data_IF_657478341670
#
_entry.id   IF_657478341670
#
_cell.length_a   1.000
_cell.length_b   1.000
_cell.length_c   1.000
_cell.angle_alpha   90.00
_cell.angle_beta   90.00
_cell.angle_gamma   90.00
#
_symmetry.space_group_name_H-M   'P 1'
#
loop_
_entity.id
_entity.type
_entity.pdbx_description
1 polymer ?
#
# COMPACT_ATOMS: atom_id res chain seq x y z
N UNK A 1 5.65 28.96 23.57
CA UNK A 1 5.82 27.27 23.04
C UNK A 1 6.81 26.61 23.78
N UNK A 2 6.54 25.26 24.78
CA UNK A 2 7.16 24.76 25.54
C UNK A 2 8.15 23.67 24.42
N UNK A 3 9.31 23.28 25.39
CA UNK A 3 9.71 21.99 24.78
C UNK A 3 9.13 20.78 24.59
N UNK A 4 7.75 20.74 25.34
CA UNK A 4 6.91 19.84 25.03
C UNK A 4 6.21 19.90 23.53
N UNK A 5 5.55 20.92 23.89
CA UNK A 5 5.09 21.03 22.50
C UNK A 5 5.77 21.10 20.99
N UNK A 6 7.08 21.60 21.35
CA UNK A 6 8.12 21.46 20.18
C UNK A 6 8.36 19.67 19.57
N UNK A 7 8.23 19.18 21.12
CA UNK A 7 8.92 17.86 20.58
C UNK A 7 7.47 16.76 19.94
N UNK A 8 6.02 17.64 20.49
CA UNK A 8 5.00 16.81 20.17
C UNK A 8 4.81 17.13 18.57
N UNK A 9 5.54 18.56 18.01
CA UNK A 9 5.52 19.07 17.02
C UNK A 9 6.50 18.34 15.06
N UNK A 10 7.69 17.73 15.82
CA UNK A 10 8.69 17.02 15.24
C UNK A 10 7.97 15.66 14.85
N UNK A 11 7.51 15.09 16.37
CA UNK A 11 7.21 14.13 16.22
C UNK A 11 5.79 13.90 15.44
N UNK A 12 5.06 14.39 15.08
CA UNK A 12 3.71 14.53 14.29
C UNK A 12 4.30 15.03 13.02
N UNK A 13 5.42 15.43 12.93
CA UNK A 13 5.44 16.22 11.39
C UNK A 13 6.54 14.78 11.12
N UNK A 14 7.26 14.03 11.57
CA UNK A 14 8.21 13.14 11.08
C UNK A 14 7.69 11.73 11.11
N UNK A 15 6.14 11.46 11.47
CA UNK A 15 4.93 10.53 11.32
C UNK A 15 4.67 10.74 9.98
N UNK A 16 4.26 12.18 9.95
CA UNK A 16 3.88 12.32 8.68
C UNK A 16 4.19 12.36 7.36
N UNK A 17 5.14 12.60 7.59
CA UNK A 17 6.24 12.46 6.03
C UNK A 17 6.82 11.04 6.36
N UNK A 18 7.01 10.10 6.77
CA UNK A 18 7.09 8.81 7.23
C UNK A 18 5.95 7.84 7.02
N UNK A 19 4.95 8.45 6.66
CA UNK A 19 3.54 7.08 6.57
C UNK A 19 3.89 6.34 5.47
N UNK A 20 3.41 4.81 5.37
CA UNK A 20 3.73 4.15 4.33
C UNK A 20 2.76 4.58 3.06
N UNK A 21 2.13 5.54 3.03
CA UNK A 21 1.74 5.65 1.57
C UNK A 21 2.61 6.70 1.20
N UNK A 22 2.71 7.53 1.99
CA UNK A 22 4.16 8.80 1.33
C UNK A 22 5.70 8.20 1.29
N UNK A 23 6.07 7.33 1.90
CA UNK A 23 7.10 6.38 1.26
C UNK A 23 6.95 5.93 -0.28
N UNK A 24 5.30 4.81 -0.14
CA UNK A 24 5.20 4.19 -1.41
C UNK A 24 5.30 5.22 -2.51
N UNK A 25 4.61 6.00 -2.02
CA UNK A 25 4.37 7.56 -3.23
C UNK A 25 5.86 8.10 -3.83
N UNK A 26 6.96 8.62 -2.93
CA UNK A 26 8.00 9.06 -3.13
C UNK A 26 9.14 7.99 -3.83
N UNK A 27 8.45 6.61 -3.31
CA UNK A 27 9.55 5.72 -3.96
C UNK A 27 9.40 5.08 -5.68
N UNK A 28 8.20 5.53 -5.50
CA UNK A 28 7.39 4.88 -7.20
C UNK A 28 8.18 6.06 -7.95
N UNK A 29 8.73 7.25 -7.64
CA UNK A 29 9.21 7.75 -8.86
C UNK A 29 10.81 7.41 -9.45
N UNK A 30 11.05 6.58 -8.46
CA UNK A 30 12.45 6.08 -8.87
C UNK A 30 12.54 4.89 -9.90
N UNK A 31 11.14 4.49 -10.04
CA UNK A 31 10.63 3.65 -10.84
C UNK A 31 9.93 3.82 -12.01
N UNK A 32 10.03 5.12 -12.12
CA UNK A 32 9.27 5.07 -13.85
C UNK A 32 9.63 4.47 -15.11
N UNK A 33 11.15 4.68 -15.35
CA UNK A 33 11.32 3.30 -16.23
C UNK A 33 11.08 2.06 -16.03
N UNK A 34 10.76 1.29 -14.90
CA UNK A 34 10.31 -0.47 -15.30
C UNK A 34 8.68 0.43 -15.52
N UNK A 35 8.06 1.12 -15.16
CA UNK A 35 6.33 1.79 -15.12
C UNK A 35 5.95 2.31 -16.82
N UNK A 36 6.97 2.91 -17.07
CA UNK A 36 6.76 3.12 -18.79
C UNK A 36 7.22 1.79 -19.89
N UNK A 37 8.30 1.02 -19.19
CA UNK A 37 8.34 0.00 -20.10
C UNK A 37 6.93 -1.06 -19.63
N UNK A 38 6.47 -1.01 -19.21
CA UNK A 38 5.55 -1.87 -18.85
C UNK A 38 4.42 -1.65 -19.69
N UNK A 39 3.80 -3.04 -19.84
CA UNK A 39 2.12 -3.23 -20.44
C UNK A 39 1.24 -2.90 -19.95
N UNK A 40 1.65 -3.58 -18.87
CA UNK A 40 0.00 -4.03 -17.65
C UNK A 40 0.90 -4.30 -16.12
N UNK A 41 0.09 -3.59 -15.17
CA UNK A 41 0.86 -3.26 -13.60
C UNK A 41 -0.29 -4.12 -13.29
N UNK A 42 0.12 -4.87 -12.36
CA UNK A 42 -0.63 -5.80 -11.29
C UNK A 42 -0.25 -5.66 -9.79
N UNK A 43 -1.22 -4.23 -9.35
CA UNK A 43 -0.46 -3.88 -7.92
C UNK A 43 -1.20 -5.54 -6.75
N UNK A 44 -0.39 -5.81 -6.31
CA UNK A 44 -0.09 -6.48 -4.76
C UNK A 44 0.35 -5.62 -3.56
N UNK A 45 -0.27 -6.17 -3.04
CA UNK A 45 0.30 -5.22 -0.99
C UNK A 45 0.24 -6.20 -0.14
N UNK A 46 1.02 -6.65 0.14
CA UNK A 46 1.19 -7.95 1.49
C UNK A 46 1.21 -7.42 2.85
N UNK A 47 0.98 -7.48 4.06
CA UNK A 47 1.82 -7.56 5.71
C UNK A 47 1.11 -6.31 6.01
N UNK A 48 1.26 -5.62 6.69
CA UNK A 48 0.53 -5.38 7.98
C UNK A 48 0.40 -3.41 7.47
N UNK A 49 1.08 -3.04 6.80
CA UNK A 49 1.10 -1.82 6.24
C UNK A 49 0.71 -1.86 5.16
N UNK A 50 0.33 -2.71 4.03
CA UNK A 50 0.19 -3.02 2.97
C UNK A 50 -1.35 -2.39 2.41
N UNK A 51 -2.44 -1.75 2.70
CA UNK A 51 -3.69 -0.95 2.89
C UNK A 51 -2.82 0.41 2.37
N UNK A 52 -2.50 1.31 3.43
CA UNK A 52 -1.43 2.11 3.42
C UNK A 52 -0.51 2.42 2.00
N UNK A 53 0.29 1.54 2.02
CA UNK A 53 1.13 1.24 1.41
C UNK A 53 0.52 0.77 -0.37
N UNK A 54 -0.48 0.63 -0.63
CA UNK A 54 -1.65 0.63 -1.54
C UNK A 54 -1.71 1.71 -2.20
N UNK A 55 -2.74 2.50 -0.70
CA UNK A 55 -3.08 3.92 -1.62
C UNK A 55 -1.94 4.38 -2.50
N UNK A 56 -0.71 4.90 -1.31
CA UNK A 56 0.55 5.58 -1.97
C UNK A 56 1.13 5.09 -3.45
N UNK A 57 0.82 3.77 -3.62
CA UNK A 57 0.91 3.66 -5.21
C UNK A 57 -0.15 3.33 -6.00
N UNK A 58 -1.14 3.34 -5.57
CA UNK A 58 -2.49 3.65 -6.31
C UNK A 58 -2.67 5.16 -6.28
N UNK A 59 -1.93 6.23 -5.60
CA UNK A 59 -2.08 7.54 -6.19
C UNK A 59 -1.40 8.47 -7.51
N UNK A 60 0.25 7.54 -7.43
CA UNK A 60 1.69 7.51 -7.94
C UNK A 60 0.70 6.82 -9.32
N UNK A 61 0.16 5.83 -9.47
CA UNK A 61 -0.40 5.03 -10.60
C UNK A 61 -1.03 5.65 -11.22
N UNK A 62 -2.34 6.10 -10.76
CA UNK A 62 -3.68 6.66 -11.18
C UNK A 62 -3.18 8.02 -11.82
N UNK A 63 -2.17 9.18 -11.33
CA UNK A 63 -1.97 10.26 -11.52
C UNK A 63 -0.77 10.46 -13.37
N UNK A 64 -0.19 8.85 -13.06
CA UNK A 64 1.33 9.03 -13.88
C UNK A 64 0.82 8.10 -15.22
N UNK A 65 0.43 6.98 -14.49
CA UNK A 65 0.04 5.37 -15.27
C UNK A 65 -1.33 4.67 -15.35
N UNK A 66 -2.62 5.29 -15.56
CA UNK A 66 -3.60 5.16 -15.33
C UNK A 66 -4.15 3.92 -16.43
N UNK A 67 -3.83 3.92 -16.96
CA UNK A 67 -3.97 2.88 -18.29
C UNK A 67 -3.37 1.95 -18.36
N UNK A 68 -2.61 1.46 -17.10
CA UNK A 68 -1.62 0.41 -17.36
C UNK A 68 -1.80 -0.40 -16.27
N UNK A 69 -3.13 -0.25 -15.13
CA UNK A 69 -3.06 -1.03 -14.04
C UNK A 69 -4.33 -1.86 -15.06
N UNK A 70 -3.84 -3.13 -15.10
CA UNK A 70 -5.21 -4.03 -15.40
C UNK A 70 -5.97 -4.95 -15.10
N UNK A 71 -5.81 -5.18 -13.66
CA UNK A 71 -7.05 -5.46 -12.90
C UNK A 71 -6.99 -4.97 -11.44
N UNK A 72 -7.80 -5.35 -11.17
CA UNK A 72 -8.14 -4.33 -9.26
C UNK A 72 -7.38 -5.06 -8.79
N UNK A 73 -6.78 -3.84 -8.09
CA UNK A 73 -5.26 -4.26 -7.36
C UNK A 73 -5.63 -4.92 -6.05
N UNK A 74 -4.70 -6.11 -5.46
CA UNK A 74 -5.32 -7.01 -4.22
C UNK A 74 -4.05 -6.29 -3.04
N UNK A 75 -5.43 -6.33 -1.95
CA UNK A 75 -4.52 -6.37 -0.81
C UNK A 75 -4.72 -7.17 -0.04
N UNK A 76 -3.84 -7.92 1.18
CA UNK A 76 -3.62 -9.11 1.69
C UNK A 76 -3.45 -8.45 2.81
N UNK A 77 -3.64 -8.17 4.24
CA UNK A 77 -3.75 -7.52 5.33
C UNK A 77 -4.55 -8.20 6.62
N UNK A 78 -3.57 -8.22 7.76
CA UNK A 78 -4.72 -8.76 8.95
C UNK A 78 -5.67 -7.80 9.10
N UNK A 79 -6.56 -8.69 10.13
CA UNK A 79 -7.95 -7.77 10.54
C UNK A 79 -7.89 -6.70 10.85
N UNK A 80 -7.97 -5.86 10.08
CA UNK A 80 -7.85 -3.97 11.00
C UNK A 80 -9.08 -3.59 10.41
N UNK A 81 -9.56 -2.40 10.70
CA UNK A 81 -10.40 -2.03 10.32
C UNK A 81 -9.68 -0.57 9.64
N UNK A 82 -10.08 -0.68 8.01
CA UNK A 82 -9.67 -0.10 7.16
C UNK A 82 -10.43 1.55 6.12
N UNK A 83 -10.11 2.49 6.43
CA UNK A 83 -10.39 3.34 5.59
C UNK A 83 -9.73 3.23 4.35
N UNK A 84 -10.60 3.86 2.54
CA UNK A 84 -9.22 3.56 1.86
C UNK A 84 -10.29 4.16 0.74
N UNK A 85 -9.93 5.00 0.13
CA UNK A 85 -10.69 6.05 -1.15
C UNK A 85 -10.41 4.96 -2.57
N UNK A 86 -9.31 3.85 -2.54
CA UNK A 86 -9.38 3.29 -3.89
C UNK A 86 -9.78 1.82 -3.90
N UNK A 87 -10.37 1.94 -4.91
CA UNK A 87 -11.31 0.46 -5.33
C UNK A 87 -9.59 -0.71 -5.52
N UNK A 88 -9.96 -1.96 -4.21
CA UNK A 88 -9.14 -3.23 -4.12
C UNK A 88 -9.26 -3.96 -3.62
N UNK A 89 -9.27 -5.21 -4.23
CA UNK A 89 -9.98 -6.18 -3.39
C UNK A 89 -8.97 -6.40 -2.25
N UNK A 90 -9.48 -6.51 -0.93
CA UNK A 90 -9.03 -6.76 0.43
C UNK A 90 -9.26 -8.16 0.85
N UNK A 91 -7.91 -8.93 1.17
CA UNK A 91 -8.04 -10.10 1.50
C UNK A 91 -7.76 -10.02 2.80
N UNK A 92 -8.50 -10.68 3.63
CA UNK A 92 -8.16 -10.57 5.50
C UNK A 92 -6.97 -11.92 5.64
N UNK A 93 -5.94 -12.10 6.05
CA UNK A 93 -5.13 -13.03 6.27
C UNK A 93 -4.87 -12.88 8.21
N UNK A 94 -4.44 -14.08 8.59
CA UNK A 94 -4.29 -13.82 10.11
C UNK A 94 -2.58 -13.35 10.75
N UNK A 95 -2.54 -12.45 11.52
CA UNK A 95 -1.47 -12.09 11.81
C UNK A 95 -1.40 -12.56 13.85
N UNK A 96 -0.19 -12.82 14.32
CA UNK A 96 1.66 -13.48 13.33
C UNK A 96 1.28 -14.95 13.14
N UNK A 97 -0.03 -15.15 13.50
CA UNK A 97 0.23 -16.98 13.42
C UNK A 97 0.05 -17.59 11.78
N UNK A 98 0.35 -17.76 11.22
CA UNK A 98 -0.58 -18.59 9.90
C UNK A 98 -1.50 -19.09 10.60
N UNK A 99 -2.70 -19.41 9.30
CA UNK A 99 -3.82 -20.20 9.45
C UNK A 99 -4.70 -20.36 8.42
N UNK A 100 -5.68 -21.22 7.75
CA UNK A 100 -6.14 -21.31 6.59
C UNK A 100 -6.64 -19.67 5.84
N UNK A 101 -6.98 -18.64 6.32
CA UNK A 101 -6.62 -18.02 5.66
C UNK A 101 -5.79 -17.32 5.04
N UNK A 102 -4.81 -17.66 5.75
CA UNK A 102 -3.18 -17.67 4.95
C UNK A 102 -3.43 -18.42 3.74
N UNK A 103 -3.24 -19.69 3.57
CA UNK A 103 -3.17 -20.49 2.29
C UNK A 103 -4.47 -19.82 1.22
N UNK A 104 -5.56 -19.56 1.74
CA UNK A 104 -6.42 -18.59 0.83
C UNK A 104 -6.07 -17.30 0.31
N UNK A 105 -5.26 -16.71 1.20
CA UNK A 105 -4.59 -15.37 0.48
C UNK A 105 -3.64 -15.51 -0.37
N UNK A 106 -2.80 -16.57 -0.24
CA UNK A 106 -1.78 -16.85 -0.82
C UNK A 106 -2.21 -17.19 -2.34
N UNK A 107 -3.26 -18.19 -2.67
CA UNK A 107 -4.12 -18.94 -3.54
C UNK A 107 -4.49 -17.80 -4.49
N UNK A 108 -5.63 -16.88 -3.95
CA UNK A 108 -5.68 -15.52 -4.76
C UNK A 108 -4.74 -14.90 -5.21
N UNK A 109 -3.80 -14.62 -4.83
CA UNK A 109 -2.46 -13.86 -4.94
C UNK A 109 -2.05 -14.54 -6.29
N UNK A 110 -1.37 -15.57 -6.10
CA UNK A 110 -0.71 -16.72 -7.22
C UNK A 110 -2.00 -16.80 -8.59
N UNK A 111 -2.57 -16.84 -7.94
CA UNK A 111 -3.81 -16.78 -9.25
C UNK A 111 -4.38 -15.78 -9.81
N UNK A 112 -3.97 -14.50 -9.44
CA UNK A 112 -4.00 -13.15 -9.78
C UNK A 112 -2.92 -12.84 -11.50
#
# INVERSE_FOLDING_TARGET
MSLRDIAHSLFAEAIAKQSPSSIVYESSKKYDTYFDDATRIFPVAVGKASVEMMSGLLDYLNENYPSKIYKKPIVVSNPQEMISTHDFTHIVSSHPTPDDSSIYASRVVLDY
#
